data_IF_161903038993
#
_entry.id   IF_161903038993
#
_cell.length_a   1.000
_cell.length_b   1.000
_cell.length_c   1.000
_cell.angle_alpha   90.00
_cell.angle_beta   90.00
_cell.angle_gamma   90.00
#
_symmetry.space_group_name_H-M   'P 1'
#
loop_
_entity.id
_entity.type
_entity.pdbx_description
1 polymer ?
#
# COMPACT_ATOMS: atom_id res chain seq x y z
N UNK A 1 56.84 -72.56 11.13
CA UNK A 1 57.10 -73.12 9.95
C UNK A 1 57.96 -72.17 9.15
N UNK A 2 59.21 -72.81 8.84
CA UNK A 2 60.45 -72.30 7.72
C UNK A 2 60.82 -70.97 7.46
N UNK A 3 61.62 -70.48 8.27
CA UNK A 3 63.43 -70.64 8.32
C UNK A 3 64.05 -69.85 6.90
N UNK A 4 64.95 -69.77 7.32
CA UNK A 4 66.33 -69.55 6.40
C UNK A 4 66.48 -68.39 5.63
N UNK A 5 67.46 -68.16 4.88
CA UNK A 5 68.64 -67.43 5.31
C UNK A 5 69.91 -67.06 4.34
N UNK A 6 70.87 -66.14 4.66
CA UNK A 6 72.02 -65.93 3.77
C UNK A 6 71.57 -64.63 2.99
N UNK A 7 72.63 -63.76 3.40
CA UNK A 7 74.13 -63.38 2.64
C UNK A 7 74.50 -63.48 1.58
N UNK A 8 74.92 -62.22 0.96
CA UNK A 8 76.84 -61.69 0.88
C UNK A 8 76.48 -59.76 0.54
N UNK A 9 77.46 -59.24 0.74
CA UNK A 9 78.71 -58.61 0.02
C UNK A 9 78.43 -57.86 -1.46
N UNK A 10 78.89 -56.84 -0.92
CA UNK A 10 79.87 -55.53 -0.27
C UNK A 10 80.62 -54.93 -1.48
N UNK A 11 81.53 -53.64 -0.46
CA UNK A 11 81.89 -52.17 -0.84
C UNK A 11 81.26 -51.32 -1.34
N UNK A 12 81.87 -49.90 -0.34
CA UNK A 12 82.68 -49.10 0.03
C UNK A 12 83.50 -48.05 -1.00
N UNK A 13 83.53 -46.46 -0.67
CA UNK A 13 83.68 -45.82 -0.98
C UNK A 13 83.31 -44.36 0.07
N UNK A 14 83.68 -43.86 0.62
CA UNK A 14 84.31 -42.79 1.43
C UNK A 14 84.35 -41.45 1.40
N UNK A 15 84.60 -40.50 2.23
CA UNK A 15 84.91 -39.35 2.77
C UNK A 15 83.89 -37.83 2.26
N UNK A 16 83.82 -37.02 2.64
CA UNK A 16 84.52 -36.34 3.91
C UNK A 16 84.06 -34.96 4.18
N UNK A 17 83.95 -34.59 5.39
CA UNK A 17 84.10 -33.37 6.34
C UNK A 17 83.30 -32.14 5.78
N UNK A 18 82.73 -31.18 6.79
CA UNK A 18 83.64 -30.58 7.75
C UNK A 18 82.40 -29.42 8.68
N UNK A 19 82.37 -29.62 9.58
CA UNK A 19 82.59 -28.00 10.83
C UNK A 19 80.66 -27.51 10.64
N UNK A 20 79.83 -27.67 11.97
CA UNK A 20 80.21 -26.45 12.92
C UNK A 20 78.93 -25.65 12.86
N UNK A 21 77.75 -25.28 13.99
CA UNK A 21 77.87 -24.07 14.78
C UNK A 21 76.99 -24.37 15.53
N UNK A 22 76.51 -24.02 16.94
CA UNK A 22 75.19 -24.51 17.62
C UNK A 22 74.59 -22.84 17.47
N UNK A 23 73.34 -22.97 17.74
CA UNK A 23 72.84 -21.78 18.38
C UNK A 23 71.25 -22.60 18.80
N UNK A 24 71.10 -22.30 20.06
CA UNK A 24 69.44 -22.65 20.55
C UNK A 24 68.70 -21.36 20.69
N UNK A 25 67.73 -21.46 20.20
CA UNK A 25 66.83 -20.71 19.68
C UNK A 25 65.29 -20.83 20.27
N UNK A 26 64.94 -19.65 21.40
CA UNK A 26 63.99 -19.95 22.17
C UNK A 26 62.30 -20.11 21.62
N UNK A 27 61.69 -21.27 21.85
CA UNK A 27 60.50 -21.47 21.20
C UNK A 27 59.48 -20.43 22.00
N UNK A 28 59.82 -19.18 21.31
CA UNK A 28 58.34 -18.52 21.36
C UNK A 28 57.25 -18.46 20.33
N UNK A 29 56.78 -19.36 20.38
CA UNK A 29 55.87 -19.36 19.49
C UNK A 29 54.40 -18.55 19.55
N UNK A 30 54.64 -17.44 19.08
CA UNK A 30 53.38 -16.48 19.58
C UNK A 30 52.11 -17.34 19.28
N UNK A 31 50.85 -17.34 19.94
CA UNK A 31 49.86 -17.46 20.37
C UNK A 31 49.25 -16.45 19.25
N UNK A 32 48.93 -16.61 18.30
CA UNK A 32 47.84 -15.55 17.60
C UNK A 32 46.76 -15.03 17.88
N UNK A 33 46.83 -14.01 18.79
CA UNK A 33 46.11 -13.70 19.06
C UNK A 33 45.13 -12.75 18.11
N UNK A 34 43.98 -13.91 18.10
CA UNK A 34 43.21 -13.07 16.91
C UNK A 34 42.53 -11.98 18.32
N UNK A 35 43.17 -10.32 17.81
CA UNK A 35 42.33 -9.03 18.76
C UNK A 35 41.05 -9.29 17.87
N UNK A 36 40.26 -10.12 18.46
CA UNK A 36 38.76 -9.27 18.58
C UNK A 36 39.01 -7.49 18.73
N UNK A 37 39.67 -6.59 17.84
CA UNK A 37 39.27 -5.52 17.81
C UNK A 37 38.15 -5.38 18.45
N UNK A 38 37.80 -4.58 19.71
CA UNK A 38 36.88 -3.88 20.50
C UNK A 38 35.72 -3.55 19.21
N UNK A 39 34.47 -3.52 19.50
CA UNK A 39 33.64 -3.07 18.32
C UNK A 39 34.32 -1.33 18.71
N UNK A 40 35.16 -0.62 17.59
CA UNK A 40 35.13 1.02 17.60
C UNK A 40 34.39 1.53 18.23
N UNK A 41 34.38 2.60 19.19
CA UNK A 41 33.38 3.75 19.78
C UNK A 41 33.15 4.33 18.47
N UNK A 42 31.66 4.38 18.14
CA UNK A 42 31.11 4.40 16.40
C UNK A 42 31.06 6.08 17.04
N UNK A 43 31.20 6.57 18.14
CA UNK A 43 30.73 8.08 18.63
C UNK A 43 32.06 8.77 18.30
N UNK A 44 33.10 7.86 18.76
CA UNK A 44 34.44 8.77 18.63
C UNK A 44 34.78 8.76 17.38
N UNK A 45 34.38 8.06 16.51
CA UNK A 45 34.92 8.33 15.03
C UNK A 45 34.15 9.51 14.47
N UNK A 46 32.60 9.48 14.68
CA UNK A 46 32.27 10.58 14.05
C UNK A 46 32.42 11.95 15.24
N UNK A 47 32.84 11.86 16.71
CA UNK A 47 33.22 13.38 17.23
C UNK A 47 35.01 13.27 15.93
N UNK A 48 35.81 12.53 16.09
CA UNK A 48 37.12 13.10 15.53
C UNK A 48 36.96 13.26 13.93
N UNK A 49 35.70 12.98 13.09
CA UNK A 49 35.47 13.46 11.77
C UNK A 49 35.54 14.65 11.39
N UNK A 50 36.23 15.13 10.02
CA UNK A 50 35.78 16.57 9.70
C UNK A 50 34.37 16.88 9.42
N UNK A 51 34.32 18.55 9.50
CA UNK A 51 32.38 18.19 8.58
C UNK A 51 32.74 18.12 7.21
N UNK A 52 31.55 17.57 7.04
CA UNK A 52 31.67 17.19 5.45
C UNK A 52 32.59 15.54 5.00
N UNK A 53 32.96 15.12 6.08
CA UNK A 53 33.83 13.87 6.17
C UNK A 53 32.73 12.57 5.63
N UNK A 54 33.18 11.56 5.22
CA UNK A 54 32.37 10.15 4.87
C UNK A 54 33.17 9.30 5.35
N UNK A 55 32.49 8.88 6.48
CA UNK A 55 32.96 7.61 7.33
C UNK A 55 32.38 6.21 6.68
N UNK A 56 33.01 5.35 6.31
CA UNK A 56 32.23 3.95 6.03
C UNK A 56 32.78 3.13 7.51
N UNK A 57 32.06 2.41 8.19
CA UNK A 57 31.67 1.57 9.23
C UNK A 57 31.35 0.23 8.65
N UNK A 58 32.55 -0.74 8.84
CA UNK A 58 32.24 -2.11 8.38
C UNK A 58 31.24 -2.92 9.44
N UNK A 59 30.69 -4.09 9.02
CA UNK A 59 29.81 -4.86 9.57
C UNK A 59 30.52 -5.17 10.95
N UNK A 60 29.55 -5.09 12.06
CA UNK A 60 29.68 -4.90 13.21
C UNK A 60 28.35 -4.53 14.15
N UNK A 61 28.57 -4.47 15.71
CA UNK A 61 27.24 -3.90 16.76
C UNK A 61 27.93 -2.77 17.46
N UNK A 62 27.49 -1.73 17.07
CA UNK A 62 28.17 -0.41 17.58
C UNK A 62 27.09 0.57 18.35
N UNK A 63 27.15 0.62 19.76
CA UNK A 63 26.51 0.94 20.92
C UNK A 63 25.93 2.31 20.75
N UNK A 64 24.78 2.73 21.08
CA UNK A 64 23.43 4.02 20.90
C UNK A 64 23.88 4.77 22.36
N UNK A 65 23.10 5.40 22.38
CA UNK A 65 22.84 6.54 21.66
C UNK A 65 24.10 6.98 20.87
N UNK A 66 23.50 7.67 19.63
CA UNK A 66 25.08 8.15 18.40
C UNK A 66 24.34 9.78 18.42
N UNK A 67 25.06 10.71 18.31
CA UNK A 67 24.67 12.00 18.05
C UNK A 67 25.38 12.75 16.47
N UNK A 68 25.00 12.86 15.71
CA UNK A 68 25.66 13.51 14.51
C UNK A 68 24.96 14.82 14.41
N UNK A 69 26.08 15.91 15.20
CA UNK A 69 26.35 17.05 15.02
C UNK A 69 26.84 17.93 14.03
N UNK A 70 27.16 17.72 13.41
CA UNK A 70 28.20 18.09 12.41
C UNK A 70 27.47 17.72 10.33
N UNK A 71 27.87 18.40 9.69
CA UNK A 71 27.53 17.80 7.89
C UNK A 71 28.16 16.42 7.97
N UNK A 72 28.25 15.30 7.92
CA UNK A 72 28.74 13.71 7.85
C UNK A 72 28.12 12.92 6.94
N UNK A 73 28.74 12.27 5.75
CA UNK A 73 28.35 11.12 5.25
C UNK A 73 28.49 9.82 6.54
N UNK A 74 27.53 9.13 6.32
CA UNK A 74 27.81 7.91 7.42
C UNK A 74 27.40 6.81 6.81
N UNK A 75 28.44 5.65 6.22
CA UNK A 75 27.74 4.83 5.37
C UNK A 75 28.54 3.26 6.15
N UNK A 76 27.13 2.58 6.17
CA UNK A 76 27.30 0.87 6.50
C UNK A 76 27.98 -0.10 5.45
N UNK A 77 29.15 -0.39 5.85
CA UNK A 77 29.21 -1.41 5.03
C UNK A 77 28.81 -3.03 5.01
N UNK A 78 28.27 -3.99 5.10
CA UNK A 78 27.48 -5.08 5.19
C UNK A 78 27.05 -4.80 6.46
N UNK A 79 25.75 -3.65 6.59
CA UNK A 79 24.45 -3.30 7.39
C UNK A 79 25.46 -3.41 8.84
N UNK A 80 25.97 -2.37 9.52
CA UNK A 80 26.00 -2.55 10.83
C UNK A 80 25.03 -2.23 11.44
N UNK A 81 25.13 -2.59 12.57
CA UNK A 81 24.04 -2.21 13.65
C UNK A 81 24.70 -1.17 14.92
N UNK A 82 23.45 -0.33 14.74
CA UNK A 82 23.18 0.70 15.92
C UNK A 82 22.50 0.23 16.73
N UNK A 83 23.11 -0.28 17.50
CA UNK A 83 22.28 -0.85 19.11
C UNK A 83 21.87 0.04 20.07
N UNK A 84 20.57 0.78 20.53
CA UNK A 84 20.13 0.73 21.57
C UNK A 84 19.59 0.13 22.83
N UNK A 85 20.09 0.81 23.92
CA UNK A 85 19.83 0.46 25.42
C UNK A 85 18.05 -0.21 25.34
N UNK A 86 17.21 0.21 25.00
CA UNK A 86 16.02 0.36 25.30
C UNK A 86 15.61 2.07 25.68
N UNK A 87 16.69 2.37 25.99
CA UNK A 87 15.89 3.94 26.58
C UNK A 87 16.04 4.98 25.19
N UNK A 88 15.40 6.30 25.16
CA UNK A 88 15.44 7.51 24.53
C UNK A 88 15.68 6.99 23.18
N UNK A 89 16.33 7.98 22.19
CA UNK A 89 16.58 7.55 20.58
C UNK A 89 17.90 6.78 20.39
N UNK A 90 18.04 5.81 19.20
CA UNK A 90 18.57 5.16 18.88
C UNK A 90 20.07 6.21 18.14
N UNK A 91 19.52 6.99 17.20
CA UNK A 91 20.31 7.85 16.42
C UNK A 91 19.62 9.51 16.43
N UNK A 92 20.56 10.65 17.03
CA UNK A 92 19.88 11.92 16.86
C UNK A 92 20.79 12.41 15.83
N UNK A 93 20.35 12.89 14.86
CA UNK A 93 21.01 14.06 13.62
C UNK A 93 20.52 15.89 14.26
N UNK A 94 21.29 16.10 14.22
CA UNK A 94 21.09 17.88 14.51
C UNK A 94 22.08 18.74 13.94
N UNK A 95 22.90 17.87 13.06
CA UNK A 95 23.33 19.21 11.58
C UNK A 95 22.98 18.85 10.26
N UNK A 96 22.98 19.78 9.62
CA UNK A 96 22.22 19.75 8.67
C UNK A 96 23.11 18.69 7.50
N UNK A 97 22.58 18.46 6.52
CA UNK A 97 23.79 17.69 5.02
C UNK A 97 24.20 16.65 5.68
N UNK A 98 23.64 16.01 6.61
CA UNK A 98 23.95 14.74 7.31
C UNK A 98 23.46 13.36 6.50
N UNK A 99 24.00 12.65 5.97
CA UNK A 99 23.51 11.28 5.20
C UNK A 99 23.82 10.04 6.00
N UNK A 100 22.46 9.44 6.40
CA UNK A 100 22.55 7.94 7.13
C UNK A 100 22.27 6.95 6.50
N UNK A 101 23.44 5.91 5.93
CA UNK A 101 22.73 4.95 4.76
C UNK A 101 23.50 3.47 5.35
N UNK A 102 22.42 2.63 4.81
CA UNK A 102 22.91 1.30 5.09
C UNK A 102 23.24 0.94 6.50
N UNK A 103 22.97 0.65 7.39
CA UNK A 103 22.68 0.93 8.75
C UNK A 103 21.46 -0.38 9.34
N UNK A 104 21.67 -1.05 10.21
CA UNK A 104 20.51 -1.54 10.91
C UNK A 104 20.30 -1.12 12.36
N UNK A 105 18.99 -0.29 12.81
CA UNK A 105 19.08 0.58 13.79
C UNK A 105 17.96 0.51 14.39
N UNK A 106 18.32 -0.02 15.94
CA UNK A 106 17.12 -0.96 16.65
C UNK A 106 17.07 -0.24 18.22
N UNK A 107 16.53 -0.52 18.73
CA UNK A 107 16.71 -0.79 20.94
C UNK A 107 16.14 0.90 20.94
N UNK A 108 14.95 1.46 20.43
CA UNK A 108 14.88 2.60 21.43
C UNK A 108 14.23 2.34 22.60
N UNK A 109 13.95 3.42 23.22
CA UNK A 109 12.59 3.42 24.30
C UNK A 109 11.44 3.05 23.82
N UNK A 110 10.94 3.02 24.65
CA UNK A 110 8.88 2.82 24.63
C UNK A 110 8.27 4.20 25.26
N UNK A 111 8.84 4.95 25.44
CA UNK A 111 8.17 6.39 25.79
C UNK A 111 7.05 7.18 24.90
N UNK A 112 6.12 7.12 24.48
CA UNK A 112 5.19 7.83 23.94
C UNK A 112 5.13 9.27 23.88
N UNK A 113 5.57 9.29 25.13
CA UNK A 113 5.57 10.93 25.59
C UNK A 113 6.99 11.40 25.07
N UNK A 114 7.82 11.09 25.38
CA UNK A 114 9.53 11.63 24.76
C UNK A 114 9.35 11.17 23.04
N UNK A 115 8.56 10.62 22.67
CA UNK A 115 8.70 10.22 21.33
C UNK A 115 10.23 9.27 20.90
N UNK A 116 10.13 8.13 21.90
CA UNK A 116 11.48 7.48 21.38
C UNK A 116 11.67 7.02 20.57
N UNK A 117 12.65 7.62 19.30
CA UNK A 117 13.07 7.46 18.05
C UNK A 117 14.30 6.13 17.37
N UNK A 118 14.07 5.38 16.69
CA UNK A 118 14.98 4.28 15.54
C UNK A 118 16.02 6.00 15.36
N UNK A 119 15.53 7.16 14.35
CA UNK A 119 16.44 7.68 13.37
C UNK A 119 15.55 8.68 14.01
N UNK A 120 15.72 9.78 14.87
CA UNK A 120 15.13 11.34 14.92
C UNK A 120 16.12 12.17 13.97
N UNK A 121 15.73 13.34 13.55
CA UNK A 121 16.15 14.40 12.83
C UNK A 121 15.92 15.49 13.21
N UNK A 122 16.69 16.62 13.52
CA UNK A 122 16.75 17.88 13.96
C UNK A 122 17.20 18.59 13.12
N UNK A 123 17.30 18.50 12.03
CA UNK A 123 17.99 19.40 10.88
C UNK A 123 17.69 19.21 9.51
N UNK A 124 18.00 20.33 8.61
CA UNK A 124 17.42 20.19 6.82
C UNK A 124 18.28 19.21 6.33
N UNK A 125 17.78 18.90 5.09
CA UNK A 125 18.71 18.62 4.24
C UNK A 125 19.33 17.14 4.70
N UNK A 126 18.47 16.07 5.71
CA UNK A 126 18.95 14.81 6.07
C UNK A 126 18.81 14.05 4.57
N UNK A 127 19.78 12.56 4.56
CA UNK A 127 19.25 11.90 3.72
C UNK A 127 19.06 10.58 4.51
N UNK A 128 18.29 9.96 4.93
CA UNK A 128 18.04 8.70 5.30
C UNK A 128 18.02 7.79 4.21
N UNK A 129 18.89 6.72 3.87
CA UNK A 129 18.34 6.02 2.79
C UNK A 129 19.61 4.14 2.96
N UNK A 130 18.19 3.65 2.56
CA UNK A 130 18.87 2.18 2.81
C UNK A 130 18.72 1.85 4.21
N UNK A 131 18.38 2.37 5.19
CA UNK A 131 18.55 1.44 6.32
C UNK A 131 17.47 0.48 6.43
N UNK A 132 17.55 0.06 7.43
CA UNK A 132 16.25 -1.28 8.35
C UNK A 132 16.41 -0.81 9.81
N UNK A 133 15.19 -0.36 10.29
CA UNK A 133 14.53 0.51 11.50
C UNK A 133 14.14 -0.61 11.72
N UNK A 134 14.34 -1.41 12.94
CA UNK A 134 13.77 -2.38 13.97
C UNK A 134 13.58 -2.13 15.26
N UNK A 135 12.67 -2.80 16.03
CA UNK A 135 12.85 -2.35 17.66
C UNK A 135 12.63 -1.32 17.62
N UNK A 136 12.01 -0.52 17.36
CA UNK A 136 11.50 1.26 17.30
C UNK A 136 10.28 1.57 17.71
N UNK A 137 9.85 2.47 18.66
CA UNK A 137 8.62 2.89 19.19
C UNK A 137 8.21 3.79 18.23
N UNK A 138 9.01 4.73 17.47
CA UNK A 138 8.76 5.56 16.53
C UNK A 138 10.18 5.48 15.64
N UNK A 139 9.68 4.97 14.10
CA UNK A 139 10.95 4.46 13.32
C UNK A 139 11.77 5.55 12.80
N UNK A 140 11.47 6.35 12.02
CA UNK A 140 11.60 7.85 11.73
C UNK A 140 11.13 8.97 12.06
N UNK A 141 11.59 10.15 12.81
CA UNK A 141 11.57 11.45 12.78
C UNK A 141 12.09 12.42 12.80
N UNK A 142 11.32 13.20 11.45
CA UNK A 142 11.93 14.59 11.17
C UNK A 142 11.35 15.59 12.36
N UNK A 143 11.74 16.38 12.77
CA UNK A 143 11.19 17.44 13.64
C UNK A 143 11.88 18.63 13.12
N UNK A 144 11.02 19.54 12.68
CA UNK A 144 11.96 20.74 11.96
C UNK A 144 13.35 20.44 10.81
N UNK A 145 12.66 19.61 10.46
CA UNK A 145 14.02 19.07 9.11
C UNK A 145 13.80 18.93 7.87
N UNK A 146 13.58 20.23 7.67
CA UNK A 146 12.90 20.84 6.23
C UNK A 146 13.90 20.02 4.96
N UNK A 147 13.35 20.06 3.78
CA UNK A 147 14.08 19.18 2.53
C UNK A 147 15.32 18.18 2.96
N UNK A 148 14.30 16.63 3.75
CA UNK A 148 15.19 15.71 4.01
C UNK A 148 14.84 14.89 2.99
N UNK A 149 14.99 13.84 2.73
CA UNK A 149 15.12 12.47 2.01
C UNK A 149 14.89 11.63 2.80
N UNK A 150 14.03 10.76 3.20
CA UNK A 150 14.21 9.28 3.15
C UNK A 150 13.63 8.40 2.20
N UNK A 151 14.88 7.46 1.77
CA UNK A 151 14.40 6.96 0.75
C UNK A 151 14.95 5.16 0.86
N UNK A 152 14.31 4.07 0.38
CA UNK A 152 14.44 2.80 0.05
C UNK A 152 15.16 1.92 1.86
N UNK A 153 14.65 2.58 2.81
CA UNK A 153 14.41 2.14 3.83
C UNK A 153 13.14 1.31 4.08
N UNK A 154 13.71 -0.07 5.27
CA UNK A 154 12.28 -0.75 6.01
C UNK A 154 12.25 -0.40 7.45
N UNK A 155 11.20 0.01 7.35
CA UNK A 155 10.79 0.69 8.79
C UNK A 155 9.78 -0.57 9.24
N UNK A 156 10.07 -1.25 10.72
CA UNK A 156 9.02 -2.15 11.31
C UNK A 156 8.77 -1.53 12.68
N UNK A 157 7.49 -1.58 13.02
CA UNK A 157 7.39 -1.03 13.83
C UNK A 157 7.75 -2.17 15.28
N UNK A 158 7.68 -1.48 16.43
CA UNK A 158 7.94 -2.10 17.76
C UNK A 158 6.73 -3.25 18.12
N UNK A 159 6.65 -4.59 18.85
CA UNK A 159 6.28 -5.35 18.63
C UNK A 159 5.06 -5.31 19.85
N UNK A 160 4.26 -4.56 19.61
CA UNK A 160 3.10 -3.63 20.73
C UNK A 160 1.51 -4.04 20.34
N UNK A 161 1.12 -3.79 20.84
CA UNK A 161 -0.30 -3.44 20.28
C UNK A 161 -0.75 -1.94 19.09
N UNK A 162 -1.55 -2.28 18.72
CA UNK A 162 -1.63 -1.18 17.76
C UNK A 162 -1.55 0.76 18.19
N UNK A 163 -2.28 0.41 19.31
CA UNK A 163 -2.88 1.54 20.36
C UNK A 163 -1.30 2.22 20.80
N UNK A 164 -0.28 1.04 21.44
CA UNK A 164 0.85 1.39 21.94
C UNK A 164 2.16 1.50 21.09
N UNK A 165 1.93 1.73 19.79
CA UNK A 165 2.87 1.82 18.77
C UNK A 165 3.49 3.09 18.64
N UNK A 166 4.29 3.45 18.34
CA UNK A 166 4.30 4.81 17.64
C UNK A 166 4.32 4.53 16.53
N UNK A 167 4.99 6.07 15.75
CA UNK A 167 4.90 6.32 14.40
C UNK A 167 5.88 5.59 13.60
N UNK A 168 5.91 4.84 11.92
CA UNK A 168 6.53 4.25 11.90
C UNK A 168 7.43 5.57 10.60
N UNK A 169 6.84 6.45 10.39
CA UNK A 169 7.12 7.31 9.65
C UNK A 169 6.75 8.59 10.30
N UNK A 170 7.52 10.00 11.12
CA UNK A 170 6.84 11.05 11.52
C UNK A 170 7.33 12.56 11.11
N UNK A 171 6.92 13.32 10.32
CA UNK A 171 7.20 14.30 9.30
C UNK A 171 6.37 15.47 9.94
N UNK A 172 6.95 16.53 10.84
CA UNK A 172 6.67 17.35 11.58
C UNK A 172 7.21 18.69 11.40
N UNK A 173 6.41 19.76 10.98
CA UNK A 173 7.03 21.11 10.26
C UNK A 173 8.77 20.76 9.59
N UNK A 174 8.58 20.44 8.79
CA UNK A 174 9.42 19.50 7.77
C UNK A 174 8.94 20.36 6.45
N UNK A 175 8.70 20.85 5.40
CA UNK A 175 8.42 20.96 4.33
C UNK A 175 9.91 20.81 2.96
N UNK A 176 8.65 20.19 1.92
CA UNK A 176 9.54 19.21 0.86
C UNK A 176 10.22 18.95 1.05
N UNK A 177 9.93 17.44 1.94
CA UNK A 177 10.33 16.27 2.23
C UNK A 177 10.26 15.50 0.98
N UNK A 178 11.30 14.47 0.73
CA UNK A 178 11.15 13.40 -0.46
C UNK A 178 11.05 11.85 0.27
N UNK A 179 9.66 11.24 0.37
CA UNK A 179 9.36 9.68 0.89
C UNK A 179 9.31 9.13 -0.24
N UNK A 180 10.26 8.36 -0.44
CA UNK A 180 10.47 7.39 -1.44
C UNK A 180 10.98 5.83 -1.50
N UNK A 181 10.28 5.22 -2.45
CA UNK A 181 10.80 3.74 -2.10
C UNK A 181 11.06 3.16 -0.79
N UNK A 182 10.28 3.52 0.08
CA UNK A 182 10.26 2.79 1.56
C UNK A 182 9.21 1.64 1.44
N UNK A 183 9.90 0.78 2.59
CA UNK A 183 8.54 -0.09 3.14
C UNK A 183 8.27 0.48 4.41
N UNK A 184 7.24 -0.27 4.75
CA UNK A 184 7.05 0.09 6.50
C UNK A 184 5.64 -0.98 6.54
N UNK A 185 5.82 -1.41 7.95
CA UNK A 185 5.11 -2.78 8.29
C UNK A 185 4.83 -2.70 9.71
N UNK A 186 4.15 -2.76 10.22
CA UNK A 186 2.91 -3.00 11.25
C UNK A 186 3.64 -1.84 12.26
N UNK A 187 3.63 -0.83 11.99
CA UNK A 187 3.51 0.66 12.76
C UNK A 187 2.33 1.21 12.77
N UNK A 188 2.27 2.23 13.70
CA UNK A 188 1.46 2.68 14.14
C UNK A 188 0.71 3.30 12.90
N UNK A 189 1.46 4.87 12.39
CA UNK A 189 0.74 5.71 10.70
C UNK A 189 2.41 6.08 10.29
N UNK A 190 2.18 5.95 9.02
CA UNK A 190 3.10 6.72 8.99
C UNK A 190 2.68 8.49 8.66
N UNK A 191 3.07 9.47 9.31
CA UNK A 191 1.73 10.93 9.68
C UNK A 191 2.76 11.89 8.57
N UNK A 192 2.58 12.72 7.99
CA UNK A 192 2.59 14.16 7.58
C UNK A 192 1.98 15.44 8.08
N UNK A 193 2.54 16.18 8.94
CA UNK A 193 2.04 17.65 10.20
C UNK A 193 2.72 18.83 9.85
N UNK A 194 1.87 20.08 9.63
CA UNK A 194 2.03 20.40 9.27
C UNK A 194 3.51 21.18 8.32
N UNK A 195 3.71 20.01 6.88
CA UNK A 195 4.45 19.73 6.56
C UNK A 195 5.09 20.24 4.59
N UNK A 196 4.55 21.07 4.13
CA UNK A 196 3.62 21.21 2.84
C UNK A 196 4.75 20.80 1.98
N UNK A 197 4.71 20.54 0.52
CA UNK A 197 5.56 20.79 -0.42
C UNK A 197 6.02 19.02 -0.87
N UNK A 198 5.71 18.30 0.26
CA UNK A 198 6.03 16.66 -0.08
C UNK A 198 5.83 16.08 -1.10
N UNK A 199 6.52 15.14 -1.65
CA UNK A 199 6.61 14.18 -2.43
C UNK A 199 6.90 12.74 -1.72
N UNK A 200 5.39 12.09 -2.08
CA UNK A 200 5.62 10.16 -1.21
C UNK A 200 5.05 9.49 -2.77
N UNK A 201 6.35 8.93 -3.06
CA UNK A 201 6.55 7.76 -4.04
C UNK A 201 6.72 6.78 -3.90
N UNK A 202 5.97 5.86 -4.52
CA UNK A 202 6.74 4.34 -4.47
C UNK A 202 6.93 3.49 -3.62
N UNK A 203 6.29 4.12 -2.54
CA UNK A 203 6.43 3.06 -0.91
C UNK A 203 5.14 2.11 -1.02
N UNK A 204 5.48 1.16 -0.12
CA UNK A 204 4.83 0.24 0.26
C UNK A 204 4.02 0.37 2.02
N UNK A 205 3.20 0.61 2.38
CA UNK A 205 3.23 0.72 3.50
C UNK A 205 1.76 -0.06 3.75
N UNK A 206 2.38 -0.99 4.65
CA UNK A 206 0.94 -1.88 4.88
C UNK A 206 1.21 -2.32 6.61
N UNK A 207 0.05 -3.11 6.94
CA UNK A 207 -0.48 -3.41 8.23
C UNK A 207 -0.29 -2.67 9.46
N UNK A 208 -0.66 -1.36 9.20
CA UNK A 208 -0.64 -0.27 10.22
C UNK A 208 -2.16 0.05 10.38
N UNK A 209 -2.00 1.20 11.21
CA UNK A 209 -3.44 1.87 11.32
C UNK A 209 -3.57 2.96 10.30
N UNK A 210 -2.98 4.38 9.96
CA UNK A 210 -3.00 5.11 9.06
C UNK A 210 -1.70 4.17 7.72
N UNK A 211 -1.82 4.25 6.75
CA UNK A 211 -0.91 3.88 5.86
C UNK A 211 -0.55 5.23 5.37
N UNK A 212 -1.05 6.65 5.25
CA UNK A 212 -0.72 8.16 5.24
C UNK A 212 -1.80 8.71 6.09
N UNK A 213 -1.29 9.06 6.94
CA UNK A 213 -1.76 10.38 7.78
C UNK A 213 -1.18 11.77 7.18
N UNK A 214 -1.92 12.37 7.10
CA UNK A 214 -1.82 14.12 6.58
C UNK A 214 -2.54 15.01 7.14
N UNK A 215 -2.45 15.85 7.56
CA UNK A 215 -3.14 16.96 9.13
C UNK A 215 -2.23 18.03 8.60
N UNK A 216 -3.60 18.99 8.13
CA UNK A 216 -2.77 20.73 8.50
C UNK A 216 -1.77 20.80 7.08
N UNK A 217 -1.78 20.48 6.18
CA UNK A 217 -0.56 20.46 5.30
C UNK A 217 -0.89 20.39 3.79
N UNK A 218 -0.30 21.19 3.14
CA UNK A 218 -0.77 21.61 1.71
C UNK A 218 0.27 20.94 0.90
N UNK A 219 -0.21 21.07 -0.62
CA UNK A 219 0.75 20.95 -1.93
C UNK A 219 1.12 19.33 -1.95
N UNK A 220 1.06 18.44 -1.93
CA UNK A 220 1.48 16.86 -1.75
C UNK A 220 1.06 16.16 -2.69
N UNK A 221 2.26 15.88 -3.34
CA UNK A 221 2.07 14.56 -4.34
C UNK A 221 2.03 13.42 -3.98
N UNK A 222 1.00 12.76 -4.18
CA UNK A 222 1.46 11.17 -3.70
C UNK A 222 0.86 10.47 -4.64
N UNK A 223 2.27 9.34 -5.05
CA UNK A 223 2.08 8.63 -6.49
C UNK A 223 2.85 7.46 -6.32
N UNK A 224 2.07 6.60 -7.11
CA UNK A 224 2.58 5.03 -7.50
C UNK A 224 2.70 4.03 -5.95
N UNK A 225 2.21 4.57 -5.22
CA UNK A 225 2.49 4.25 -3.75
C UNK A 225 0.92 2.38 -3.73
N UNK A 226 1.81 2.00 -2.55
CA UNK A 226 1.01 0.43 -2.28
C UNK A 226 0.25 0.80 -1.13
N UNK A 227 -0.63 0.88 -0.71
CA UNK A 227 -1.43 1.06 0.48
C UNK A 227 -2.26 -0.23 0.95
N UNK A 228 -1.71 -1.26 1.99
CA UNK A 228 -2.48 -2.33 2.27
C UNK A 228 -2.46 -3.08 3.61
N UNK A 229 -3.72 -3.41 3.31
CA UNK A 229 -4.19 -4.32 4.94
C UNK A 229 -4.22 -2.98 6.19
N UNK A 230 -4.28 -1.92 5.82
CA UNK A 230 -3.78 -0.79 6.97
C UNK A 230 -5.74 -0.37 7.33
N UNK A 231 -5.88 -0.25 8.71
CA UNK A 231 -7.65 0.27 9.43
C UNK A 231 -8.02 1.96 8.34
N UNK A 232 -6.62 2.45 7.60
CA UNK A 232 -7.16 3.52 6.25
C UNK A 232 -5.71 3.64 5.71
N UNK A 233 -6.31 3.30 4.23
CA UNK A 233 -4.87 3.66 3.46
C UNK A 233 -4.35 5.07 3.30
N UNK A 234 -5.18 6.13 3.17
CA UNK A 234 -4.98 7.31 2.83
C UNK A 234 -5.79 8.14 3.66
N UNK A 235 -5.36 9.10 4.71
CA UNK A 235 -6.23 10.17 4.99
C UNK A 235 -6.04 11.63 5.47
N UNK A 236 -6.76 12.17 4.66
CA UNK A 236 -6.40 13.99 4.41
C UNK A 236 -7.09 14.53 5.22
N UNK A 237 -6.62 15.64 6.34
CA UNK A 237 -7.52 16.23 7.17
C UNK A 237 -7.08 17.67 7.24
N UNK A 238 -7.86 18.95 6.79
CA UNK A 238 -7.68 20.58 6.80
C UNK A 238 -6.30 20.34 5.84
N UNK A 239 -6.54 20.38 4.60
CA UNK A 239 -5.50 20.67 3.79
C UNK A 239 -5.56 21.08 2.17
N UNK A 240 -5.24 21.56 1.47
CA UNK A 240 -5.14 22.24 0.03
C UNK A 240 -4.12 21.55 -0.75
N UNK A 241 -4.95 21.13 -1.83
CA UNK A 241 -3.74 21.29 -3.22
C UNK A 241 -2.83 19.57 -3.23
N UNK A 242 -3.78 18.63 -3.37
CA UNK A 242 -3.37 17.15 -3.46
C UNK A 242 -3.30 16.56 -4.85
N UNK A 243 -2.22 15.93 -4.80
CA UNK A 243 -2.47 15.04 -6.10
C UNK A 243 -2.13 13.48 -5.77
N UNK A 244 -3.25 13.11 -5.80
CA UNK A 244 -3.14 11.78 -5.41
C UNK A 244 -3.32 10.89 -6.80
N UNK A 245 -2.50 10.06 -7.32
CA UNK A 245 -2.80 9.43 -8.55
C UNK A 245 -1.60 7.95 -8.73
N UNK A 246 -2.35 7.19 -9.80
CA UNK A 246 -1.88 5.60 -9.74
C UNK A 246 -1.39 5.28 -8.57
N UNK A 247 -2.15 5.03 -7.21
CA UNK A 247 -1.72 4.70 -6.13
C UNK A 247 -2.62 3.29 -5.87
N UNK A 248 -2.44 2.05 -5.53
CA UNK A 248 -2.98 0.73 -4.89
C UNK A 248 -3.21 1.09 -3.65
N UNK A 249 -4.31 1.14 -3.66
CA UNK A 249 -5.11 1.07 -1.94
C UNK A 249 -6.30 -0.43 -2.19
N UNK A 250 -5.75 -1.32 -1.29
CA UNK A 250 -6.61 -2.22 -1.61
C UNK A 250 -6.42 -3.24 0.27
N UNK A 251 -8.00 -3.76 0.52
CA UNK A 251 -7.67 -4.17 1.42
C UNK A 251 -8.06 -3.84 3.06
N UNK A 252 -8.11 -2.43 2.93
CA UNK A 252 -7.98 -1.68 4.75
C UNK A 252 -9.43 -2.03 5.03
N UNK A 253 -9.47 -2.34 6.53
CA UNK A 253 -10.58 -2.76 7.10
C UNK A 253 -10.15 -2.26 8.98
N UNK A 254 -11.49 -2.42 9.43
CA UNK A 254 -11.32 -1.88 10.77
C UNK A 254 -12.63 -1.11 11.01
N UNK A 255 -12.68 -0.34 11.83
CA UNK A 255 -13.72 0.82 12.79
C UNK A 255 -13.72 1.59 11.60
N UNK A 256 -12.77 2.49 10.56
CA UNK A 256 -12.82 3.09 9.56
C UNK A 256 -12.90 2.45 8.44
N UNK A 257 -11.81 1.45 7.64
CA UNK A 257 -11.60 0.83 6.81
C UNK A 257 -11.48 1.32 5.10
N UNK A 258 -11.70 2.85 5.17
CA UNK A 258 -11.63 3.87 4.51
C UNK A 258 -10.25 3.58 3.46
N UNK A 259 -10.58 3.72 2.42
CA UNK A 259 -9.13 3.65 1.25
C UNK A 259 -8.75 5.09 1.15
N UNK A 260 -9.70 6.09 0.88
CA UNK A 260 -8.95 7.64 0.77
C UNK A 260 -10.24 7.70 2.07
N UNK A 261 -9.55 9.14 2.52
CA UNK A 261 -10.89 9.28 3.43
C UNK A 261 -10.39 11.22 2.84
N UNK A 262 -11.21 12.05 2.92
CA UNK A 262 -10.82 13.28 2.56
C UNK A 262 -12.00 14.15 4.10
N UNK A 263 -11.58 15.11 4.84
CA UNK A 263 -11.86 15.63 5.89
C UNK A 263 -11.37 17.45 5.42
N UNK A 264 -12.34 18.03 4.87
CA UNK A 264 -12.15 19.21 4.60
C UNK A 264 -11.04 20.05 3.76
N UNK A 265 -10.97 18.81 2.88
CA UNK A 265 -9.36 18.51 2.12
C UNK A 265 -10.09 19.47 0.56
N UNK A 266 -9.25 20.56 0.19
CA UNK A 266 -9.50 21.44 -0.88
C UNK A 266 -8.82 21.18 -1.89
N UNK A 267 -8.94 21.47 -3.16
CA UNK A 267 -8.12 21.32 -4.56
C UNK A 267 -6.92 20.08 -4.64
N UNK A 268 -8.25 19.12 -4.68
CA UNK A 268 -7.80 17.51 -4.83
C UNK A 268 -7.93 16.99 -6.12
N UNK A 269 -6.78 16.26 -6.58
CA UNK A 269 -7.11 15.56 -7.28
C UNK A 269 -6.69 14.22 -7.47
N UNK A 270 -7.71 13.01 -7.39
CA UNK A 270 -7.76 11.65 -7.54
C UNK A 270 -7.73 10.97 -8.96
N UNK A 271 -6.78 10.71 -9.67
CA UNK A 271 -6.56 10.23 -10.62
C UNK A 271 -5.92 9.01 -10.74
N UNK A 272 -6.36 7.60 -11.79
CA UNK A 272 -5.56 6.11 -12.00
C UNK A 272 -6.03 5.35 -10.12
N UNK A 273 -6.53 6.04 -10.13
CA UNK A 273 -6.14 5.01 -8.62
C UNK A 273 -6.85 3.97 -8.26
N UNK A 274 -6.37 2.60 -7.69
CA UNK A 274 -6.98 1.53 -7.58
C UNK A 274 -7.64 1.16 -6.29
N UNK A 275 -8.47 1.41 -5.99
CA UNK A 275 -8.89 1.22 -4.26
C UNK A 275 -10.24 0.14 -4.61
N UNK A 276 -9.08 -0.72 -4.18
CA UNK A 276 -10.12 -1.93 -4.20
C UNK A 276 -10.40 -3.04 -2.60
N UNK A 277 -11.66 -3.70 -2.44
CA UNK A 277 -11.38 -4.39 -1.45
C UNK A 277 -11.40 -3.71 0.09
N UNK A 278 -12.08 -2.60 -0.36
CA UNK A 278 -12.21 -1.62 1.45
C UNK A 278 -13.19 -2.10 1.92
N UNK A 279 -13.55 -1.51 3.23
CA UNK A 279 -14.46 -1.45 3.55
C UNK A 279 -15.70 -0.18 3.16
N UNK A 280 -14.67 0.93 2.55
CA UNK A 280 -15.04 2.25 1.75
C UNK A 280 -14.37 2.54 1.16
N UNK A 281 -14.41 2.63 0.13
CA UNK A 281 -13.50 3.03 -1.13
C UNK A 281 -12.88 4.66 -0.99
N UNK A 282 -13.83 5.60 -0.85
CA UNK A 282 -13.49 6.53 -0.68
C UNK A 282 -15.05 6.99 0.32
N UNK A 283 -13.99 7.63 1.32
CA UNK A 283 -15.16 8.69 2.57
C UNK A 283 -14.33 10.09 2.12
N UNK A 284 -15.58 10.89 2.07
CA UNK A 284 -15.27 12.34 1.91
C UNK A 284 -16.51 12.73 2.96
N UNK A 285 -16.00 13.93 3.18
CA UNK A 285 -16.53 14.97 4.58
C UNK A 285 -16.57 16.33 4.23
N UNK A 286 -17.05 17.55 3.58
CA UNK A 286 -17.10 18.91 4.15
C UNK A 286 -15.56 19.01 3.04
N UNK A 287 -15.42 18.69 1.59
CA UNK A 287 -14.83 18.34 1.16
C UNK A 287 -14.90 18.59 -0.74
N UNK A 288 -14.82 19.86 -1.64
CA UNK A 288 -13.72 20.64 -0.51
C UNK A 288 -14.23 21.66 0.55
N UNK A 289 -13.09 22.31 1.08
CA UNK A 289 -13.81 23.33 2.31
C UNK A 289 -13.50 24.62 1.79
N UNK A 290 -12.62 25.38 1.23
CA UNK A 290 -12.47 25.94 0.22
C UNK A 290 -13.67 26.95 -0.58
N UNK A 291 -13.71 27.65 -0.59
CA UNK A 291 -14.94 28.01 -2.29
C UNK A 291 -14.07 28.57 -3.07
N UNK A 292 -15.02 27.72 -4.35
CA UNK A 292 -13.67 28.33 -5.51
C UNK A 292 -13.00 27.11 -5.85
N UNK A 293 -12.70 25.83 -4.93
CA UNK A 293 -12.09 24.56 -5.20
C UNK A 293 -12.90 23.81 -5.55
N UNK A 294 -12.65 22.13 -5.95
CA UNK A 294 -12.89 20.85 -6.15
C UNK A 294 -12.15 19.85 -5.55
N UNK A 295 -12.83 18.89 -5.88
CA UNK A 295 -12.60 17.68 -5.62
C UNK A 295 -12.29 16.94 -7.23
N UNK A 296 -11.44 17.06 -7.85
CA UNK A 296 -11.66 15.66 -8.99
C UNK A 296 -11.39 14.33 -9.03
N UNK A 297 -12.05 13.85 -9.59
CA UNK A 297 -11.99 12.11 -9.31
C UNK A 297 -12.04 12.03 -10.81
N UNK A 298 -10.95 10.89 -11.75
CA UNK A 298 -10.97 10.98 -13.04
C UNK A 298 -9.85 9.73 -13.15
N UNK A 299 -10.73 8.85 -13.88
CA UNK A 299 -9.95 7.33 -13.79
C UNK A 299 -9.58 6.47 -12.95
N UNK A 300 -10.08 6.63 -12.13
CA UNK A 300 -10.26 5.65 -10.85
C UNK A 300 -10.93 4.67 -11.30
N UNK A 301 -10.16 3.22 -10.53
CA UNK A 301 -11.15 2.00 -10.29
C UNK A 301 -11.39 2.08 -8.83
N UNK A 302 -12.73 1.92 -8.46
CA UNK A 302 -13.40 1.48 -6.99
C UNK A 302 -14.23 0.39 -7.48
N UNK A 303 -13.36 -0.90 -6.72
CA UNK A 303 -14.02 -1.71 -7.38
C UNK A 303 -14.38 -3.02 -5.88
N UNK A 304 -15.07 -3.65 -5.62
CA UNK A 304 -15.24 -4.41 -4.99
C UNK A 304 -15.26 -4.13 -3.39
N UNK A 305 -15.44 -2.76 -3.21
CA UNK A 305 -15.46 -2.25 -1.38
C UNK A 305 -16.56 -2.67 -1.07
N UNK A 306 -17.14 -2.47 0.45
CA UNK A 306 -18.53 -2.72 0.74
C UNK A 306 -19.42 -1.63 0.31
N UNK A 307 -19.04 -0.26 0.23
CA UNK A 307 -19.50 0.89 0.07
C UNK A 307 -18.33 1.51 -1.01
N UNK A 308 -18.39 1.84 -2.14
CA UNK A 308 -17.77 2.74 -3.15
C UNK A 308 -17.28 3.90 -3.06
N UNK A 309 -18.39 4.68 -2.89
CA UNK A 309 -17.88 6.19 -2.25
C UNK A 309 -19.03 6.27 -0.96
N UNK A 310 -18.81 6.86 -0.28
CA UNK A 310 -18.98 7.08 1.15
C UNK A 310 -19.13 8.62 1.23
N UNK A 311 -19.99 9.60 1.12
CA UNK A 311 -19.54 11.01 1.40
C UNK A 311 -21.05 11.53 2.75
N UNK A 312 -20.76 12.56 3.35
CA UNK A 312 -21.85 13.64 3.66
C UNK A 312 -22.52 14.81 2.67
N UNK A 313 -23.92 15.27 2.94
CA UNK A 313 -24.28 16.13 2.05
C UNK A 313 -24.24 17.27 1.96
N UNK A 314 -22.90 17.54 2.90
CA UNK A 314 -21.86 18.84 3.17
C UNK A 314 -21.02 19.17 2.15
N UNK A 315 -20.78 17.53 0.87
CA UNK A 315 -19.77 17.57 -0.13
C UNK A 315 -19.98 17.48 -1.03
N UNK A 316 -19.77 18.87 -1.88
CA UNK A 316 -20.77 19.46 -3.06
C UNK A 316 -19.15 20.34 -3.62
N UNK A 317 -19.74 20.95 -4.64
CA UNK A 317 -18.84 21.25 -5.91
C UNK A 317 -17.17 20.30 -6.38
N UNK A 318 -17.29 18.87 -6.26
CA UNK A 318 -17.03 18.15 -6.36
C UNK A 318 -17.16 17.40 -8.08
N UNK A 319 -16.33 17.02 -8.70
CA UNK A 319 -16.12 16.61 -10.04
C UNK A 319 -15.64 15.02 -10.66
N UNK A 320 -16.71 14.12 -11.03
CA UNK A 320 -16.53 12.94 -11.26
C UNK A 320 -16.60 12.62 -12.58
N UNK A 321 -15.90 12.07 -13.63
CA UNK A 321 -15.62 11.81 -14.83
C UNK A 321 -14.75 10.56 -15.02
N UNK A 322 -15.09 9.97 -16.37
CA UNK A 322 -14.47 8.52 -16.49
C UNK A 322 -13.76 7.41 -15.05
N UNK A 323 -14.38 7.67 -14.36
CA UNK A 323 -14.42 6.28 -13.22
C UNK A 323 -14.76 5.30 -13.25
N UNK A 324 -14.38 4.05 -13.11
CA UNK A 324 -15.17 2.83 -13.14
C UNK A 324 -15.09 2.14 -11.24
N UNK A 325 -16.51 1.99 -11.43
CA UNK A 325 -17.20 1.59 -10.13
C UNK A 325 -18.07 0.17 -10.56
N UNK A 326 -16.90 -0.48 -10.12
CA UNK A 326 -17.19 -1.87 -10.04
C UNK A 326 -17.57 -2.66 -8.71
N UNK A 327 -19.33 -3.68 -9.03
CA UNK A 327 -19.14 -4.06 -8.29
C UNK A 327 -18.80 -4.40 -6.29
N UNK A 328 -19.18 -2.97 -6.28
CA UNK A 328 -19.36 -2.38 -5.02
C UNK A 328 -20.23 -2.98 -4.47
N UNK A 329 -20.21 -3.48 -3.30
CA UNK A 329 -22.00 -3.91 -2.10
C UNK A 329 -23.00 -2.73 -2.22
N UNK A 330 -22.76 -1.51 -2.27
CA UNK A 330 -23.18 -0.17 -2.86
C UNK A 330 -22.13 0.63 -3.22
N UNK A 331 -22.94 1.02 -4.50
CA UNK A 331 -22.13 1.85 -5.34
C UNK A 331 -21.53 3.47 -4.38
N UNK A 332 -22.89 3.99 -3.54
CA UNK A 332 -22.74 5.37 -3.48
C UNK A 332 -23.63 5.02 -2.46
N UNK A 333 -23.60 5.76 -0.58
CA UNK A 333 -24.09 6.02 0.07
C UNK A 333 -23.81 7.23 0.71
N UNK A 334 -24.84 8.31 0.94
CA UNK A 334 -25.05 9.60 1.85
C UNK A 334 -25.03 9.36 3.13
N UNK A 335 -24.13 9.40 3.32
CA UNK A 335 -24.17 9.52 5.45
C UNK A 335 -24.75 10.51 5.71
N UNK A 336 -25.48 10.27 7.17
CA UNK A 336 -26.67 10.92 7.43
C UNK A 336 -27.51 11.48 6.58
N UNK A 337 -27.79 11.12 5.38
CA UNK A 337 -29.02 11.25 4.61
C UNK A 337 -29.01 12.72 3.36
N UNK A 338 -29.91 13.07 2.70
CA UNK A 338 -30.01 13.86 1.47
C UNK A 338 -29.52 13.68 0.44
N UNK A 339 -28.77 14.38 -0.20
CA UNK A 339 -28.57 14.26 -1.73
C UNK A 339 -26.78 14.56 -2.03
N UNK A 340 -26.34 14.50 -3.05
CA UNK A 340 -25.06 14.79 -3.82
C UNK A 340 -25.18 15.29 -5.00
N UNK A 341 -27.01 16.18 -5.29
CA UNK A 341 -26.85 16.72 -6.97
C UNK A 341 -26.71 17.88 -6.82
N UNK A 342 -25.06 18.46 -6.14
CA UNK A 342 -24.37 19.46 -6.14
C UNK A 342 -23.25 19.21 -6.42
N UNK A 343 -23.03 17.94 -7.33
CA UNK A 343 -21.87 17.78 -7.56
C UNK A 343 -21.71 17.47 -9.04
N UNK A 344 -20.71 17.29 -9.89
CA UNK A 344 -20.74 16.75 -11.12
C UNK A 344 -20.57 15.73 -11.63
N UNK A 345 -21.17 15.05 -11.85
CA UNK A 345 -21.53 14.00 -12.25
C UNK A 345 -20.93 13.37 -13.54
N UNK A 346 -20.90 14.19 -14.34
CA UNK A 346 -20.00 14.07 -16.01
C UNK A 346 -19.56 15.37 -16.19
N UNK A 347 -18.20 15.27 -16.79
CA UNK A 347 -17.88 16.94 -17.29
C UNK A 347 -17.54 16.52 -19.19
N UNK A 348 -18.11 17.78 -19.57
CA UNK A 348 -17.24 17.73 -20.99
C UNK A 348 -18.48 16.87 -21.89
N UNK A 349 -19.57 16.37 -20.91
CA UNK A 349 -20.65 15.24 -21.93
C UNK A 349 -19.86 13.87 -21.49
N UNK A 350 -19.26 13.60 -20.21
CA UNK A 350 -18.67 11.96 -19.73
C UNK A 350 -18.77 11.54 -18.62
N UNK A 351 -19.50 10.91 -18.11
CA UNK A 351 -19.64 10.58 -16.53
C UNK A 351 -18.82 9.05 -16.78
N UNK A 352 -19.67 8.45 -15.37
CA UNK A 352 -18.53 7.70 -15.00
C UNK A 352 -19.15 5.80 -15.68
N UNK A 353 -18.51 4.81 -15.15
CA UNK A 353 -18.93 3.50 -15.55
C UNK A 353 -19.52 2.83 -14.56
N UNK A 354 -20.32 2.70 -14.61
CA UNK A 354 -21.46 1.78 -13.31
C UNK A 354 -21.75 0.23 -14.16
N UNK A 355 -21.22 -0.48 -12.95
CA UNK A 355 -21.24 -2.29 -13.25
C UNK A 355 -23.38 -2.60 -12.75
N UNK A 356 -23.75 -1.34 -12.34
CA UNK A 356 -25.27 -1.78 -12.38
C UNK A 356 -26.03 -0.90 -12.79
N UNK A 357 -25.36 -0.36 -14.16
CA UNK A 357 -25.91 0.80 -14.99
C UNK A 357 -26.97 -0.62 -15.84
N UNK A 358 -28.23 -0.67 -15.99
CA UNK A 358 -28.97 -0.84 -16.85
C UNK A 358 -29.34 -0.29 -18.49
N UNK A 359 -28.76 1.06 -18.66
CA UNK A 359 -29.59 1.28 -19.69
C UNK A 359 -29.00 1.37 -20.94
N UNK A 360 -28.99 2.03 -22.24
CA UNK A 360 -28.52 1.64 -23.84
C UNK A 360 -27.77 2.32 -24.12
N UNK A 361 -27.10 2.36 -25.46
CA UNK A 361 -26.47 3.09 -26.35
C UNK A 361 -27.39 3.02 -27.54
N UNK A 362 -27.74 3.91 -28.08
CA UNK A 362 -28.62 3.62 -29.39
C UNK A 362 -27.68 4.01 -30.82
N UNK A 363 -26.73 5.35 -30.49
CA UNK A 363 -25.82 5.98 -31.55
C UNK A 363 -24.86 5.36 -31.48
N UNK A 364 -24.14 4.59 -30.72
CA UNK A 364 -22.89 3.89 -30.13
C UNK A 364 -21.34 4.83 -29.88
N UNK A 365 -21.91 5.98 -29.17
CA UNK A 365 -20.59 7.00 -29.32
C UNK A 365 -20.03 6.44 -27.34
N UNK A 366 -20.06 5.44 -26.42
CA UNK A 366 -20.05 4.24 -25.64
C UNK A 366 -20.56 5.54 -24.72
N UNK A 367 -21.68 6.57 -24.22
CA UNK A 367 -22.54 7.10 -23.66
C UNK A 367 -23.60 6.57 -23.60
N UNK A 368 -24.29 6.48 -22.37
CA UNK A 368 -25.25 5.44 -22.29
C UNK A 368 -26.63 6.83 -22.57
N UNK A 369 -27.61 6.68 -23.22
CA UNK A 369 -28.73 7.82 -24.01
C UNK A 369 -29.59 7.50 -22.41
N UNK A 370 -29.68 6.57 -21.45
CA UNK A 370 -30.56 7.41 -20.23
C UNK A 370 -29.65 7.92 -18.93
N UNK A 371 -29.89 8.53 -18.12
CA UNK A 371 -29.11 9.40 -17.12
C UNK A 371 -29.44 7.92 -16.15
N UNK A 372 -28.04 7.79 -15.40
CA UNK A 372 -27.87 6.76 -14.27
C UNK A 372 -28.28 7.41 -13.15
N UNK A 373 -29.15 6.81 -11.65
CA UNK A 373 -29.25 7.68 -10.64
C UNK A 373 -29.65 6.66 -9.91
N UNK A 374 -28.45 6.86 -8.58
CA UNK A 374 -28.35 6.06 -7.49
C UNK A 374 -29.82 6.44 -6.51
N UNK A 375 -30.71 5.21 -7.26
CA UNK A 375 -32.11 5.04 -6.84
C UNK A 375 -32.33 3.64 -6.28
N UNK A 376 -31.76 2.81 -4.76
CA UNK A 376 -32.23 1.82 -4.54
C UNK A 376 -32.91 1.94 -3.14
N UNK A 377 -34.21 1.63 -2.86
CA UNK A 377 -34.57 1.91 -1.34
C UNK A 377 -33.87 0.36 -0.53
N UNK A 378 -33.66 -0.41 -1.26
CA UNK A 378 -32.69 -1.61 -0.33
C UNK A 378 -31.51 -0.61 0.89
N UNK A 379 -30.31 0.30 -0.40
CA UNK A 379 -30.02 1.28 -0.08
C UNK A 379 -29.78 2.23 1.17
N UNK A 380 -31.41 3.08 0.68
CA UNK A 380 -31.85 3.81 2.02
C UNK A 380 -32.10 3.37 2.97
N UNK A 381 -32.78 1.92 3.01
CA UNK A 381 -33.27 1.27 4.13
C UNK A 381 -31.84 0.69 5.54
N UNK A 382 -31.20 0.17 4.48
CA UNK A 382 -29.52 -0.27 4.66
C UNK A 382 -28.64 1.35 5.53
N UNK A 383 -28.79 2.08 4.92
CA UNK A 383 -28.43 3.05 5.46
C UNK A 383 -28.75 3.90 6.92
N UNK A 384 -29.79 3.90 7.22
CA UNK A 384 -30.57 4.30 8.30
C UNK A 384 -30.86 2.33 9.52
N UNK A 385 -30.54 1.53 8.78
CA UNK A 385 -30.55 0.32 9.94
C UNK A 385 -29.85 -0.46 8.78
N UNK A 386 -28.64 -0.47 9.43
CA UNK A 386 -27.20 -1.36 8.96
C UNK A 386 -27.33 -3.11 9.23
N UNK A 387 -28.02 -3.02 10.14
CA UNK A 387 -28.60 -4.87 10.62
C UNK A 387 -29.63 -5.55 9.31
N UNK A 388 -29.61 -4.31 8.04
CA UNK A 388 -30.18 -4.85 7.22
C UNK A 388 -29.57 -4.75 6.24
N UNK A 389 -27.80 -5.58 6.07
CA UNK A 389 -27.42 -6.10 5.36
C UNK A 389 -26.98 -7.12 5.36
N UNK A 390 -27.56 -7.51 6.15
CA UNK A 390 -27.57 -9.43 6.27
C UNK A 390 -28.45 -9.82 5.34
N UNK A 391 -29.35 -9.06 4.39
CA UNK A 391 -29.84 -9.55 3.63
C UNK A 391 -29.58 -9.03 1.91
N UNK A 392 -28.55 -8.18 2.13
CA UNK A 392 -27.95 -7.37 0.84
C UNK A 392 -27.68 -8.61 -0.49
N UNK A 393 -26.98 -9.89 0.21
CA UNK A 393 -27.05 -10.48 -0.89
C UNK A 393 -28.41 -11.63 -1.42
N UNK A 394 -29.60 -11.84 -0.15
CA UNK A 394 -30.57 -12.17 -0.14
C UNK A 394 -31.61 -11.91 -1.35
N UNK A 395 -33.18 -12.66 -1.91
CA UNK A 395 -33.80 -12.19 -2.29
C UNK A 395 -34.37 -11.37 -2.06
N UNK A 396 -34.34 -10.71 -0.76
CA UNK A 396 -35.35 -9.84 -0.03
C UNK A 396 -35.07 -8.45 -0.26
N UNK A 397 -33.81 -7.90 -0.60
CA UNK A 397 -32.87 -7.06 -1.02
C UNK A 397 -33.33 -6.66 -2.69
N UNK A 398 -33.59 -7.30 -3.97
CA UNK A 398 -33.89 -7.24 -5.15
C UNK A 398 -35.31 -7.52 -4.95
N UNK A 399 -36.64 -8.06 -4.10
CA UNK A 399 -37.75 -7.73 -4.38
C UNK A 399 -38.06 -6.41 -3.63
N UNK A 400 -37.43 -6.02 -2.65
CA UNK A 400 -37.43 -4.53 -2.39
C UNK A 400 -37.32 -3.73 -3.57
N UNK A 401 -36.15 -3.58 -3.97
CA UNK A 401 -35.84 -2.79 -5.25
C UNK A 401 -36.56 -3.09 -6.17
N UNK A 402 -37.29 -3.93 -6.71
CA UNK A 402 -38.49 -4.18 -7.85
C UNK A 402 -39.51 -3.82 -7.40
N UNK A 403 -40.26 -3.74 -5.98
CA UNK A 403 -41.53 -3.13 -5.50
C UNK A 403 -40.95 -2.06 -5.54
N UNK A 404 -40.18 -1.29 -5.36
CA UNK A 404 -39.26 -0.13 -5.36
C UNK A 404 -39.83 0.71 -7.08
N UNK A 405 -39.09 -0.06 -7.70
CA UNK A 405 -39.34 0.10 -9.44
C UNK A 405 -40.54 0.25 -9.78
N UNK A 406 -41.86 -0.97 -9.20
CA UNK A 406 -43.18 -1.06 -9.54
C UNK A 406 -43.74 0.04 -9.58
N UNK A 407 -43.53 0.50 -8.10
CA UNK A 407 -44.72 1.41 -7.44
C UNK A 407 -44.24 2.77 -7.09
N UNK A 408 -44.25 3.83 -7.98
CA UNK A 408 -43.20 4.80 -7.88
C UNK A 408 -43.75 5.90 -6.19
N UNK A 409 -44.86 5.12 -5.51
CA UNK A 409 -44.95 5.59 -4.57
C UNK A 409 -43.71 5.01 -3.54
N UNK A 410 -43.30 4.28 -3.63
CA UNK A 410 -42.26 3.95 -2.28
C UNK A 410 -40.72 4.08 -3.00
N UNK A 411 -40.94 4.92 -4.56
CA UNK A 411 -39.18 4.87 -5.09
C UNK A 411 -38.57 6.17 -4.68
N UNK A 412 -37.66 5.87 -4.05
CA UNK A 412 -36.54 6.84 -3.32
C UNK A 412 -36.44 8.06 -4.06
N UNK A 413 -35.83 8.98 -3.46
CA UNK A 413 -35.28 10.41 -4.11
C UNK A 413 -33.70 10.03 -4.88
N UNK A 414 -33.53 10.29 -5.79
CA UNK A 414 -32.40 10.52 -5.94
C UNK A 414 -31.17 10.39 -5.47
N UNK A 415 -30.40 10.14 -5.20
CA UNK A 415 -29.25 10.68 -4.33
C UNK A 415 -27.90 11.23 -5.05
N UNK A 416 -27.82 10.84 -6.40
CA UNK A 416 -27.16 11.77 -7.23
C UNK A 416 -27.60 11.16 -9.21
N UNK A 417 -27.69 12.11 -9.48
CA UNK A 417 -27.83 11.79 -11.02
C UNK A 417 -26.52 11.77 -11.94
N UNK A 418 -25.70 10.64 -12.63
CA UNK A 418 -24.58 11.03 -13.33
C UNK A 418 -25.62 11.10 -14.86
N UNK A 419 -25.71 12.38 -15.75
CA UNK A 419 -25.97 12.64 -16.88
C UNK A 419 -25.20 11.86 -18.10
N UNK A 420 -24.72 11.45 -18.04
CA UNK A 420 -23.57 10.68 -19.06
C UNK A 420 -23.03 9.77 -18.60
N UNK A 421 -23.54 8.56 -18.39
CA UNK A 421 -23.02 7.10 -17.99
C UNK A 421 -22.68 6.32 -19.05
N UNK A 422 -21.37 6.19 -18.42
CA UNK A 422 -20.66 5.03 -19.82
C UNK A 422 -21.01 4.27 -19.82
N UNK A 423 -20.89 3.32 -21.11
CA UNK A 423 -21.78 1.97 -21.08
C UNK A 423 -20.40 0.94 -21.54
N UNK A 424 -19.31 1.52 -21.60
CA UNK A 424 -18.30 0.65 -21.45
C UNK A 424 -16.98 1.47 -20.45
N UNK A 425 -16.52 0.16 -20.02
CA UNK A 425 -15.63 0.37 -18.63
C UNK A 425 -14.38 1.47 -19.81
N UNK A 426 -13.77 2.11 -19.25
CA UNK A 426 -12.62 3.05 -20.26
C UNK A 426 -11.70 2.04 -19.85
N UNK A 427 -10.49 1.88 -20.30
CA UNK A 427 -8.61 1.92 -20.20
C UNK A 427 -8.25 3.00 -18.52
N UNK A 428 -7.98 1.60 -17.90
CA UNK A 428 -6.97 2.82 -16.92
C UNK A 428 -5.64 2.62 -16.93
N UNK A 429 -4.80 3.77 -16.78
CA UNK A 429 -3.21 3.57 -16.44
C UNK A 429 -2.86 2.14 -15.79
N UNK A 430 -1.49 1.95 -15.79
CA UNK A 430 -1.11 0.88 -14.88
C UNK A 430 -0.89 1.28 -13.36
N UNK A 431 -1.33 0.79 -12.42
CA UNK A 431 -0.62 0.83 -11.45
C UNK A 431 0.06 0.08 -10.51
N UNK A 432 0.68 0.14 -9.56
CA UNK A 432 1.73 -0.51 -8.96
C UNK A 432 0.96 -1.89 -8.25
N UNK A 433 1.39 -2.76 -7.78
CA UNK A 433 1.34 -4.13 -6.85
C UNK A 433 0.13 -4.74 -7.17
N UNK A 434 -0.77 -4.60 -8.47
CA UNK A 434 -1.34 -5.19 -9.19
C UNK A 434 -0.93 -6.47 -10.00
N UNK A 435 -0.55 -7.51 -9.69
CA UNK A 435 -0.03 -8.71 -10.93
C UNK A 435 -0.76 -8.61 -12.11
N UNK A 436 -0.02 -9.18 -13.18
CA UNK A 436 -0.76 -9.26 -14.47
C UNK A 436 -1.71 -10.41 -14.09
N UNK A 437 -3.67 -10.26 -14.69
CA UNK A 437 -4.19 -11.32 -14.49
C UNK A 437 -4.07 -12.51 -15.35
N UNK A 438 -4.40 -13.57 -14.41
CA UNK A 438 -3.25 -14.76 -15.58
C UNK A 438 -4.09 -15.37 -16.59
N UNK A 439 -4.08 -14.98 -17.56
CA UNK A 439 -4.43 -14.56 -18.79
C UNK A 439 -4.87 -16.50 -19.69
N UNK A 440 -4.05 -16.94 -18.82
CA UNK A 440 -4.34 -18.45 -19.12
C UNK A 440 -5.34 -19.44 -17.88
N UNK A 441 -5.23 -18.92 -17.33
CA UNK A 441 -5.94 -19.45 -15.95
C UNK A 441 -7.57 -19.23 -16.15
N UNK A 442 -7.53 -17.59 -16.50
CA UNK A 442 -9.21 -17.16 -17.25
C UNK A 442 -9.57 -17.64 -18.55
N UNK A 443 -8.67 -18.48 -19.54
CA UNK A 443 -8.97 -18.70 -20.65
C UNK A 443 -9.77 -20.24 -20.11
N UNK A 444 -9.06 -20.77 -19.66
CA UNK A 444 -9.27 -22.30 -19.09
C UNK A 444 -10.94 -22.68 -18.59
N UNK A 445 -10.88 -21.49 -17.71
CA UNK A 445 -12.07 -21.16 -16.61
C UNK A 445 -12.94 -20.63 -17.75
N UNK A 446 -13.29 -19.76 -18.31
CA UNK A 446 -14.37 -19.30 -19.49
C UNK A 446 -14.50 -20.80 -20.45
N UNK A 447 -13.39 -21.71 -21.21
CA UNK A 447 -13.89 -22.72 -21.69
C UNK A 447 -14.36 -23.52 -20.89
N UNK A 448 -14.00 -24.49 -19.63
CA UNK A 448 -14.89 -24.82 -18.93
C UNK A 448 -16.45 -24.47 -18.61
N UNK A 449 -16.57 -22.84 -18.49
CA UNK A 449 -18.33 -22.67 -17.95
C UNK A 449 -18.82 -23.10 -19.40
N UNK A 450 -18.11 -22.48 -20.64
CA UNK A 450 -19.08 -22.32 -21.78
C UNK A 450 -18.96 -24.19 -22.18
N UNK A 451 -18.48 -25.18 -21.70
CA UNK A 451 -18.31 -27.03 -22.21
C UNK A 451 -19.57 -27.09 -20.82
N UNK A 452 -19.92 -26.37 -19.76
CA UNK A 452 -20.69 -26.84 -18.96
C UNK A 452 -22.10 -26.40 -18.90
N UNK A 453 -22.06 -25.05 -20.12
CA UNK A 453 -22.97 -24.65 -20.54
C UNK A 453 -23.96 -25.60 -21.99
N UNK A 454 -22.63 -25.73 -22.47
CA UNK A 454 -23.01 -26.57 -23.81
C UNK A 454 -23.58 -28.22 -23.47
N UNK A 455 -23.31 -28.84 -22.37
CA UNK A 455 -23.98 -30.09 -21.76
C UNK A 455 -25.07 -29.83 -20.74
N UNK A 456 -25.54 -28.06 -20.48
CA UNK A 456 -26.48 -28.43 -20.10
C UNK A 456 -27.49 -27.99 -21.33
N UNK A 457 -27.37 -27.33 -22.24
CA UNK A 457 -28.06 -26.97 -23.47
C UNK A 457 -28.15 -28.84 -24.00
N UNK A 458 -27.42 -29.74 -24.02
CA UNK A 458 -27.57 -30.68 -24.58
C UNK A 458 -28.49 -31.63 -24.00
N UNK A 459 -28.56 -31.79 -22.43
CA UNK A 459 -28.94 -32.46 -21.77
C UNK A 459 -30.33 -31.96 -21.92
N UNK A 460 -30.96 -30.56 -21.82
CA UNK A 460 -32.20 -30.04 -21.69
C UNK A 460 -32.80 -30.22 -22.82
N UNK A 461 -31.93 -29.91 -24.27
CA UNK A 461 -32.46 -30.06 -25.85
C UNK A 461 -32.58 -31.51 -25.89
N UNK A 462 -31.75 -32.21 -25.96
CA UNK A 462 -31.93 -33.99 -26.17
C UNK A 462 -33.32 -34.56 -25.86
N UNK A 463 -33.60 -34.74 -24.45
CA UNK A 463 -35.09 -34.64 -24.49
C UNK A 463 -36.42 -34.85 -25.63
N UNK A 464 -36.26 -33.05 -25.57
CA UNK A 464 -37.51 -32.78 -26.34
C UNK A 464 -37.13 -33.20 -28.40
N UNK A 465 -35.67 -33.16 -28.44
CA UNK A 465 -35.26 -33.77 -30.17
C UNK A 465 -36.21 -34.80 -30.07
N UNK A 466 -35.93 -35.77 -29.25
CA UNK A 466 -36.36 -37.47 -29.51
C UNK A 466 -37.77 -37.39 -29.04
N UNK A 467 -38.26 -36.77 -28.80
CA UNK A 467 -40.24 -36.68 -28.89
C UNK A 467 -40.42 -35.82 -30.05
N UNK A 468 -39.81 -35.06 -30.39
CA UNK A 468 -40.26 -33.72 -31.79
C UNK A 468 -40.25 -34.99 -33.16
N UNK A 469 -39.17 -35.99 -33.23
CA UNK A 469 -38.68 -36.86 -34.22
C UNK A 469 -39.03 -37.92 -33.65
N UNK A 470 -39.78 -38.51 -32.84
CA UNK A 470 -40.95 -39.93 -32.70
C UNK A 470 -42.16 -39.06 -33.37
N UNK A 471 -42.95 -38.23 -32.61
CA UNK A 471 -43.99 -37.91 -33.30
C UNK A 471 -44.00 -37.39 -34.79
N UNK A 472 -43.21 -37.77 -35.59
CA UNK A 472 -43.68 -37.40 -37.37
C UNK A 472 -43.57 -38.76 -37.89
N UNK A 473 -43.45 -40.04 -36.92
CA UNK A 473 -43.51 -41.09 -37.85
C UNK A 473 -45.07 -42.13 -37.75
N UNK A 474 -46.28 -41.39 -37.29
CA UNK A 474 -47.23 -42.23 -37.61
C UNK A 474 -48.10 -42.02 -38.03
N UNK A 475 -48.35 -40.87 -38.87
CA UNK A 475 -49.32 -40.80 -39.68
C UNK A 475 -49.27 -40.43 -41.40
N UNK A 476 -49.12 -41.69 -41.74
CA UNK A 476 -49.47 -42.08 -43.60
C UNK A 476 -49.26 -43.46 -43.47
N UNK A 477 -50.71 -44.17 -43.47
CA UNK A 477 -50.86 -45.43 -43.53
C UNK A 477 -51.89 -45.47 -44.11
N UNK A 478 -53.06 -45.23 -44.84
CA UNK A 478 -54.12 -45.98 -45.84
C UNK A 478 -55.01 -46.72 -45.28
N UNK A 479 -56.20 -47.20 -44.73
CA UNK A 479 -56.93 -47.82 -45.46
C UNK A 479 -58.01 -47.59 -45.84
N UNK A 480 -58.61 -47.32 -47.09
CA UNK A 480 -59.45 -48.21 -48.04
C UNK A 480 -60.33 -49.03 -47.40
N UNK A 481 -61.29 -49.43 -47.48
CA UNK A 481 -62.68 -50.35 -47.49
C UNK A 481 -63.33 -50.23 -45.98
#
# INVERSE_FOLDING_TARGET
MGARTHLHRSRLATLSGSAVLVLCLLVAGGAALHAQTAPQNLQALIDAAAPGATLTVAAGTYAAPLTIDKPLTLVGDGMPVIQGDGSGDVVLITAPDVTLRGFVIRGSGDSLDREDTGIKVAAPRAVIEGNQVEDALFGIYLEQAAEGVIRGNTIHGMALPISRRGDGLKIWYSPRTLVEANVMRDTRDAILWYSPESVVRRNDFADGRYGLHMMQSDQHTIEDNVFRGNSVGIYVMYGTGFTMRRNLIADNRGPSGYGIGLKEASDVLLEGNRIVNNRVGVYSDASPLRPETNVTYANNLLAFNEIGLEMLPNTQANRFHDNILLDNGQQINVAGGGDLMRNEWAVDGRGNYWSDYAGFDADGDAIGDLPYTAKSLFDTLTGAHPDLRLFQLGPAGDALDLAAKAFPLFAPQPRMTDPAPLTQAPGLPPAPGMSAPPRTANLAVAMAMIGVALIILALGIGPHLHRWAAGHSTEFGTSHD
#
